data_IF_188030744166
#
_entry.id   IF_188030744166
#
_cell.length_a   1.000
_cell.length_b   1.000
_cell.length_c   1.000
_cell.angle_alpha   90.00
_cell.angle_beta   90.00
_cell.angle_gamma   90.00
#
_symmetry.space_group_name_H-M   'P 1'
#
loop_
_entity.id
_entity.type
_entity.pdbx_description
1 polymer ?
#
# COMPACT_ATOMS: atom_id res chain seq x y z
N UNK A 1 31.56 25.68 -11.96
CA UNK A 1 31.95 24.67 -11.54
C UNK A 1 30.30 23.99 -12.08
N UNK A 2 30.16 23.53 -13.68
CA UNK A 2 28.49 23.13 -14.07
C UNK A 2 28.80 21.66 -13.57
N UNK A 3 27.42 21.62 -12.94
CA UNK A 3 27.29 20.25 -12.69
C UNK A 3 26.31 19.35 -13.19
N UNK A 4 26.73 18.64 -14.25
CA UNK A 4 26.36 17.82 -15.34
C UNK A 4 25.79 17.01 -14.28
N UNK A 5 24.23 16.95 -14.34
CA UNK A 5 22.82 15.96 -13.62
C UNK A 5 22.93 15.65 -15.38
N UNK A 6 23.32 13.95 -15.43
CA UNK A 6 22.85 13.44 -16.30
C UNK A 6 21.60 13.07 -16.31
N UNK A 7 20.66 13.16 -17.39
CA UNK A 7 19.42 12.55 -17.05
C UNK A 7 19.08 11.42 -16.71
N UNK A 8 18.40 10.87 -15.87
CA UNK A 8 17.84 9.87 -15.60
C UNK A 8 16.99 8.92 -17.12
N UNK A 9 17.80 7.75 -17.30
CA UNK A 9 17.05 7.41 -18.45
C UNK A 9 16.15 6.68 -18.35
N UNK A 10 14.90 7.48 -18.67
CA UNK A 10 13.50 7.00 -19.07
C UNK A 10 13.12 5.79 -19.72
N UNK A 11 14.31 4.61 -19.76
CA UNK A 11 13.70 3.53 -20.70
C UNK A 11 13.00 2.05 -20.40
N UNK A 12 12.45 1.88 -20.89
CA UNK A 12 11.70 0.84 -20.77
C UNK A 12 11.98 -0.21 -19.64
N UNK A 13 11.39 -1.00 -18.86
CA UNK A 13 11.97 -2.14 -17.91
C UNK A 13 12.65 -2.94 -18.85
N UNK A 14 13.39 -3.72 -18.80
CA UNK A 14 14.51 -4.69 -19.93
C UNK A 14 13.25 -6.07 -20.35
N UNK A 15 12.38 -5.99 -21.22
CA UNK A 15 12.14 -6.93 -21.36
C UNK A 15 13.08 -7.93 -22.04
N UNK A 16 13.32 -9.23 -21.83
CA UNK A 16 13.85 -10.73 -22.04
C UNK A 16 13.96 -10.25 -23.96
N UNK A 17 14.57 -10.89 -24.63
CA UNK A 17 14.66 -11.22 -26.10
C UNK A 17 13.64 -12.29 -26.39
N UNK A 18 12.58 -12.73 -25.68
CA UNK A 18 11.40 -13.97 -25.31
C UNK A 18 10.57 -13.40 -24.89
N UNK A 19 10.29 -11.85 -24.43
CA UNK A 19 9.42 -11.66 -24.44
C UNK A 19 9.13 -11.57 -22.82
N UNK A 20 9.72 -12.18 -22.17
CA UNK A 20 9.56 -12.89 -20.95
C UNK A 20 9.90 -10.91 -19.59
N UNK A 21 9.45 -11.08 -18.64
CA UNK A 21 10.12 -10.32 -17.69
C UNK A 21 11.26 -10.75 -16.84
N UNK A 22 12.56 -10.09 -16.69
CA UNK A 22 13.80 -10.46 -15.58
C UNK A 22 12.87 -10.78 -14.53
N UNK A 23 13.12 -11.66 -13.64
CA UNK A 23 12.96 -11.50 -12.54
C UNK A 23 13.84 -11.15 -11.55
N UNK A 24 13.56 -10.17 -10.59
CA UNK A 24 15.00 -9.66 -9.67
C UNK A 24 14.96 -9.97 -8.27
N UNK A 25 13.74 -10.22 -8.06
CA UNK A 25 13.60 -10.68 -6.72
C UNK A 25 12.41 -11.45 -6.21
N UNK A 26 11.83 -12.57 -5.31
CA UNK A 26 10.76 -13.65 -5.25
C UNK A 26 10.69 -13.64 -3.73
N UNK A 27 9.22 -13.22 -3.29
CA UNK A 27 8.98 -13.36 -1.62
C UNK A 27 7.57 -14.22 -1.75
N UNK A 28 7.22 -14.77 -0.75
CA UNK A 28 6.03 -15.74 -1.13
C UNK A 28 5.47 -16.76 -2.42
N UNK A 29 6.51 -16.91 -3.07
CA UNK A 29 5.63 -17.53 -4.44
C UNK A 29 5.27 -16.32 -5.56
N UNK A 30 5.73 -15.17 -4.97
CA UNK A 30 5.19 -13.84 -6.12
C UNK A 30 6.72 -13.32 -6.64
N UNK A 31 6.83 -12.68 -7.70
CA UNK A 31 7.70 -12.89 -8.81
C UNK A 31 8.09 -11.33 -8.93
N UNK A 32 9.50 -10.49 -8.36
CA UNK A 32 8.91 -9.43 -8.64
C UNK A 32 10.36 -8.58 -9.64
N UNK A 33 9.78 -7.93 -11.12
CA UNK A 33 10.25 -7.51 -12.19
C UNK A 33 11.29 -6.92 -12.18
N UNK A 34 12.79 -7.00 -12.71
CA UNK A 34 13.63 -5.77 -12.48
C UNK A 34 13.17 -4.83 -12.87
N UNK A 35 13.61 -3.77 -11.85
CA UNK A 35 13.46 -2.01 -11.96
C UNK A 35 13.81 -1.07 -11.05
N UNK A 36 14.64 -0.03 -12.18
CA UNK A 36 14.94 1.41 -11.33
C UNK A 36 14.92 1.55 -9.86
N UNK A 37 13.77 0.64 -8.92
CA UNK A 37 13.56 1.05 -8.07
C UNK A 37 14.08 -0.01 -7.15
N UNK A 38 14.48 -0.96 -7.59
CA UNK A 38 15.08 -2.28 -6.70
C UNK A 38 16.73 -1.89 -6.59
N UNK A 39 17.30 -1.36 -5.49
CA UNK A 39 18.10 -1.79 -5.55
C UNK A 39 18.76 -3.16 -4.67
N UNK A 40 20.12 -3.65 -4.99
CA UNK A 40 20.78 -4.69 -3.98
C UNK A 40 20.03 -5.03 -2.60
N UNK A 41 20.26 -4.12 -1.77
CA UNK A 41 19.49 -4.14 -0.64
C UNK A 41 17.81 -4.48 -0.52
N UNK A 42 17.10 -3.96 -0.97
CA UNK A 42 15.76 -4.31 -1.48
C UNK A 42 15.33 -5.85 -1.70
N UNK A 43 16.28 -6.04 -3.11
CA UNK A 43 16.03 -7.71 -3.67
C UNK A 43 16.87 -8.25 -2.42
N UNK A 44 17.64 -8.10 -1.59
CA UNK A 44 17.85 -8.62 -0.74
C UNK A 44 16.87 -8.98 0.84
N UNK A 45 15.97 -8.17 1.13
CA UNK A 45 14.79 -7.70 1.78
C UNK A 45 14.01 -8.80 1.17
N UNK A 46 14.00 -7.95 0.09
CA UNK A 46 12.41 -9.31 -0.66
C UNK A 46 12.50 -10.51 -0.68
N UNK A 47 13.69 -11.39 -0.85
CA UNK A 47 13.99 -12.78 -1.08
C UNK A 47 14.16 -13.09 0.44
N UNK A 48 14.51 -12.27 1.51
CA UNK A 48 14.22 -12.93 2.84
C UNK A 48 13.46 -13.02 3.62
N UNK A 49 11.53 -12.48 2.75
CA UNK A 49 10.70 -12.22 3.51
C UNK A 49 10.55 -10.98 4.24
N UNK A 50 11.82 -10.38 4.25
CA UNK A 50 11.84 -8.58 5.38
C UNK A 50 11.66 -7.67 4.36
N UNK A 51 10.68 -7.10 3.43
CA UNK A 51 10.11 -5.86 2.71
C UNK A 51 8.82 -6.32 3.21
N UNK A 52 8.11 -5.39 3.63
CA UNK A 52 6.99 -5.17 4.29
C UNK A 52 6.59 -6.28 5.00
N UNK A 53 7.52 -6.74 5.69
CA UNK A 53 7.21 -8.13 6.62
C UNK A 53 6.18 -8.05 7.62
N UNK A 54 5.59 -7.22 8.14
CA UNK A 54 4.92 -6.95 9.02
C UNK A 54 3.22 -7.31 8.32
N UNK A 55 3.52 -6.20 7.91
CA UNK A 55 1.67 -5.79 6.93
C UNK A 55 1.71 -7.40 6.01
N UNK A 56 2.46 -7.98 5.15
CA UNK A 56 2.37 -9.22 4.89
C UNK A 56 1.53 -10.12 5.59
N UNK A 57 2.34 -10.23 6.74
CA UNK A 57 2.08 -11.66 8.17
C UNK A 57 0.91 -10.73 8.43
N UNK A 58 0.22 -9.74 8.56
CA UNK A 58 -0.97 -8.73 9.26
C UNK A 58 -1.66 -9.47 8.38
N UNK A 59 -1.81 -9.18 7.27
CA UNK A 59 -2.71 -9.34 5.65
C UNK A 59 -3.12 -10.69 5.83
N UNK A 60 -1.82 -11.78 5.57
CA UNK A 60 -2.25 -13.20 5.88
C UNK A 60 -2.86 -14.05 6.93
N UNK A 61 -3.07 -12.62 7.72
CA UNK A 61 -3.35 -13.79 9.38
C UNK A 61 -4.85 -13.41 9.27
N UNK A 62 -5.70 -11.88 8.49
CA UNK A 62 -6.70 -11.78 8.68
C UNK A 62 -7.67 -11.90 7.16
N UNK A 63 -7.10 -11.60 6.06
CA UNK A 63 -7.74 -11.61 4.94
C UNK A 63 -8.42 -12.98 4.34
N UNK A 64 -9.34 -13.14 3.94
CA UNK A 64 -10.02 -14.61 3.76
C UNK A 64 -10.85 -14.28 2.26
N UNK A 65 -10.78 -15.31 1.50
CA UNK A 65 -11.73 -15.83 0.19
C UNK A 65 -12.78 -14.86 -0.03
N UNK A 66 -13.44 -14.98 0.75
CA UNK A 66 -15.10 -13.74 0.77
C UNK A 66 -14.43 -12.87 0.41
N UNK A 67 -13.10 -11.93 0.83
CA UNK A 67 -12.67 -10.26 1.28
C UNK A 67 -12.75 -9.88 0.37
N UNK A 68 -12.89 -8.65 0.51
CA UNK A 68 -12.37 -7.69 -0.68
C UNK A 68 -11.70 -6.29 0.01
N UNK A 69 -10.19 -6.41 -0.42
CA UNK A 69 -8.71 -5.52 -0.09
C UNK A 69 -8.94 -4.51 -1.01
N UNK A 70 -9.17 -3.35 0.20
CA UNK A 70 -8.73 -1.68 -0.21
C UNK A 70 -7.24 -1.19 0.03
N UNK A 71 -6.16 -1.48 -0.93
CA UNK A 71 -5.03 -1.31 -0.37
C UNK A 71 -4.74 0.15 -0.94
N UNK A 72 -3.94 0.67 0.22
CA UNK A 72 -3.41 2.11 0.10
C UNK A 72 -2.48 2.67 0.32
N UNK A 73 -1.78 2.58 -1.01
CA UNK A 73 -0.11 2.67 -0.81
C UNK A 73 0.69 1.31 -1.13
N UNK A 74 0.67 1.22 -2.24
CA UNK A 74 0.48 -0.12 -3.14
C UNK A 74 2.64 -0.30 -2.72
N UNK A 75 2.96 0.74 -2.95
CA UNK A 75 4.07 0.50 -3.22
C UNK A 75 4.95 0.70 -4.52
N UNK A 76 5.85 -0.80 -4.49
CA UNK A 76 5.97 -1.48 -5.53
C UNK A 76 5.20 -2.66 -5.67
N UNK A 77 4.02 -2.49 -5.26
CA UNK A 77 2.72 -4.01 -5.58
C UNK A 77 2.82 -4.91 -4.99
N UNK A 78 4.10 -5.41 -4.11
CA UNK A 78 4.06 -6.42 -3.85
C UNK A 78 3.57 -6.90 -2.11
N UNK A 79 2.82 -6.18 -1.33
CA UNK A 79 1.58 -6.71 -0.45
C UNK A 79 0.51 -7.00 -1.39
N UNK A 80 0.17 -6.53 -2.07
CA UNK A 80 -1.29 -6.45 -3.06
C UNK A 80 -1.06 -7.84 -3.83
N UNK A 81 -0.23 -7.54 -3.92
CA UNK A 81 0.06 -9.55 -4.81
C UNK A 81 0.40 -10.31 -4.21
N UNK A 82 1.29 -10.43 -3.06
CA UNK A 82 1.25 -11.64 -1.89
C UNK A 82 -0.42 -12.10 -1.48
N UNK A 83 -1.16 -11.28 -0.96
CA UNK A 83 -2.36 -11.10 -0.43
C UNK A 83 -3.06 -11.73 -1.92
N UNK A 84 -3.37 -11.04 -2.84
CA UNK A 84 -3.79 -11.81 -4.16
C UNK A 84 -3.70 -13.88 -4.16
N UNK A 85 -2.32 -13.75 -3.94
CA UNK A 85 -1.56 -14.81 -4.54
C UNK A 85 -1.93 -16.31 -3.52
N UNK A 86 -1.70 -15.76 -2.36
CA UNK A 86 -2.16 -16.64 -1.19
C UNK A 86 -3.52 -16.61 -0.54
N UNK A 87 -3.70 -15.81 -0.01
CA UNK A 87 -5.57 -15.46 0.93
C UNK A 87 -6.62 -15.58 -0.34
N UNK A 88 -6.03 -15.07 -1.70
CA UNK A 88 -6.87 -15.29 -2.81
C UNK A 88 -8.25 -14.78 -2.32
N UNK A 89 -8.44 -13.86 -2.26
CA UNK A 89 -9.28 -12.68 -1.85
C UNK A 89 -10.42 -12.60 -3.24
N UNK A 90 -11.49 -12.33 -2.98
CA UNK A 90 -12.60 -11.75 -4.64
C UNK A 90 -12.01 -10.64 -4.98
N UNK A 91 -11.58 -9.77 -4.42
CA UNK A 91 -10.62 -8.64 -5.10
C UNK A 91 -9.69 -7.69 -4.19
N UNK A 92 -8.65 -7.41 -4.84
CA UNK A 92 -7.52 -6.10 -4.11
C UNK A 92 -7.59 -5.21 -5.13
N UNK A 93 -7.73 -3.99 -4.79
CA UNK A 93 -7.67 -2.67 -5.04
C UNK A 93 -6.74 -1.89 -4.72
N UNK A 94 -5.80 -1.58 -5.19
CA UNK A 94 -4.58 -0.83 -4.77
C UNK A 94 -4.85 0.52 -5.55
N UNK A 95 -4.34 1.67 -4.88
CA UNK A 95 -4.29 2.83 -5.35
C UNK A 95 -3.02 2.86 -4.75
N UNK A 96 -1.97 3.66 -5.42
CA UNK A 96 -0.29 4.32 -5.29
C UNK A 96 -0.19 6.00 -6.37
N UNK A 97 -0.13 6.33 -5.11
CA UNK A 97 0.21 8.14 -5.73
C UNK A 97 1.65 8.45 -6.49
N UNK A 98 2.28 7.25 -6.40
CA UNK A 98 3.94 7.65 -7.09
C UNK A 98 3.11 7.20 -8.78
N UNK A 99 3.25 7.90 -9.89
CA UNK A 99 2.85 7.88 -10.62
C UNK A 99 4.02 6.52 -11.89
N UNK A 100 5.45 6.56 -11.34
CA UNK A 100 6.22 6.23 -12.26
C UNK A 100 6.19 4.92 -11.42
N UNK A 101 5.20 4.18 -10.39
CA UNK A 101 5.16 3.31 -9.40
C UNK A 101 4.50 2.23 -10.29
N UNK A 102 3.61 2.95 -10.86
CA UNK A 102 2.21 2.30 -11.57
C UNK A 102 2.54 1.50 -12.83
N UNK A 103 3.90 1.67 -13.59
CA UNK A 103 3.91 0.41 -14.79
C UNK A 103 4.69 -0.84 -14.18
N UNK A 104 6.05 -0.53 -12.98
CA UNK A 104 6.31 -1.78 -12.57
C UNK A 104 4.90 -2.64 -11.58
N UNK A 105 4.17 -1.86 -11.07
CA UNK A 105 3.24 -2.49 -9.85
C UNK A 105 2.54 -3.41 -11.19
N UNK A 106 1.93 -3.16 -12.32
CA UNK A 106 1.29 -3.44 -13.70
C UNK A 106 1.92 -4.90 -14.27
N UNK A 107 2.98 -4.27 -14.47
CA UNK A 107 4.13 -5.76 -14.56
C UNK A 107 4.38 -6.71 -13.58
N UNK A 108 4.23 -6.54 -12.32
CA UNK A 108 4.12 -7.19 -11.40
C UNK A 108 3.10 -8.00 -11.38
N UNK A 109 1.88 -7.20 -11.17
CA UNK A 109 0.80 -8.36 -11.46
C UNK A 109 0.85 -8.84 -12.69
N UNK A 110 1.10 -8.81 -13.88
CA UNK A 110 1.11 -9.77 -15.15
C UNK A 110 2.13 -10.69 -15.00
N UNK A 111 3.13 -10.42 -14.29
CA UNK A 111 4.69 -11.30 -14.76
C UNK A 111 3.60 -12.64 -13.24
N UNK A 112 3.02 -12.75 -12.51
CA UNK A 112 2.38 -13.19 -11.69
C UNK A 112 1.04 -13.71 -11.76
N UNK A 113 0.26 -13.72 -13.33
CA UNK A 113 -0.61 -13.83 -13.36
C UNK A 113 -2.57 -13.23 -12.65
N UNK A 114 -1.70 -11.85 -12.16
CA UNK A 114 -2.98 -12.06 -10.73
C UNK A 114 -3.84 -10.70 -11.37
N UNK A 115 -3.65 -10.03 -12.85
CA UNK A 115 -4.57 -9.27 -13.33
C UNK A 115 -6.17 -9.84 -12.64
N UNK A 116 -6.78 -10.59 -12.86
CA UNK A 116 -7.90 -10.55 -12.76
C UNK A 116 -8.03 -10.46 -11.22
N UNK A 117 -7.46 -10.54 -10.57
CA UNK A 117 -7.88 -10.82 -9.48
C UNK A 117 -7.73 -9.20 -8.42
N UNK A 118 -6.67 -8.33 -8.97
CA UNK A 118 -5.83 -7.13 -8.44
C UNK A 118 -5.68 -6.06 -9.92
N UNK A 119 -6.07 -5.22 -9.01
CA UNK A 119 -5.98 -4.16 -9.89
C UNK A 119 -4.93 -2.53 -9.29
N UNK A 120 -4.42 -1.54 -10.10
CA UNK A 120 -3.77 -0.48 -9.16
C UNK A 120 -4.38 0.30 -10.17
N UNK A 121 -4.85 1.66 -9.04
CA UNK A 121 -5.26 2.84 -9.86
C UNK A 121 -4.06 4.02 -9.39
N UNK A 122 -3.96 4.90 -10.46
CA UNK A 122 -2.53 6.25 -9.88
C UNK A 122 -3.60 7.18 -9.38
N UNK A 123 -3.82 7.22 -7.83
CA UNK A 123 -4.34 8.39 -7.65
C UNK A 123 -3.76 8.58 -6.01
N UNK A 124 -4.31 9.87 -5.12
CA UNK A 124 -4.39 9.81 -3.95
C UNK A 124 -5.95 9.94 -3.49
N UNK A 125 -6.23 8.95 -2.34
CA UNK A 125 -7.56 8.70 -1.69
C UNK A 125 -7.79 9.97 -0.59
N UNK A 126 -8.92 10.16 -0.54
CA UNK A 126 -9.16 11.92 -0.02
C UNK A 126 -10.35 11.55 1.07
N UNK A 127 -10.52 11.54 1.77
CA UNK A 127 -11.56 11.63 3.01
C UNK A 127 -12.42 12.65 3.66
N UNK A 128 -11.61 13.79 3.98
CA UNK A 128 -11.76 15.36 4.04
C UNK A 128 -12.82 15.55 3.40
N UNK A 129 -13.94 16.75 3.83
CA UNK A 129 -14.38 17.76 3.15
C UNK A 129 -14.03 18.50 2.31
N UNK A 130 -12.25 19.00 1.95
CA UNK A 130 -12.13 19.43 0.89
C UNK A 130 -11.32 18.05 -0.12
N UNK A 131 -12.00 18.38 -1.89
CA UNK A 131 -11.72 17.57 -2.60
C UNK A 131 -11.05 17.69 -3.44
N UNK A 132 -9.67 18.17 -3.54
CA UNK A 132 -9.16 19.06 -4.92
C UNK A 132 -9.04 17.93 -5.85
N UNK A 133 -8.91 18.47 -7.14
CA UNK A 133 -8.93 17.35 -8.35
C UNK A 133 -7.57 16.90 -8.57
N UNK A 134 -6.69 17.00 -7.88
CA UNK A 134 -5.30 16.78 -7.46
C UNK A 134 -4.46 17.07 -6.49
N UNK A 135 -3.56 16.64 -6.37
CA UNK A 135 -2.77 17.10 -4.86
C UNK A 135 -1.32 16.83 -5.11
N UNK A 136 -0.35 18.14 -4.61
CA UNK A 136 1.41 17.69 -5.08
C UNK A 136 1.62 16.20 -4.33
N UNK A 137 2.38 15.54 -4.90
CA UNK A 137 3.06 14.41 -4.51
C UNK A 137 4.84 14.41 -4.38
N UNK A 138 5.40 14.44 -3.92
CA UNK A 138 6.96 14.71 -3.45
C UNK A 138 7.58 13.02 -3.78
N UNK A 139 7.80 12.98 -4.67
CA UNK A 139 8.79 11.95 -5.50
C UNK A 139 10.04 12.37 -4.67
N UNK A 140 10.74 10.91 -4.16
CA UNK A 140 12.12 10.78 -4.12
C UNK A 140 12.70 10.00 -4.55
N UNK A 141 14.43 9.96 -4.76
CA UNK A 141 15.28 9.24 -5.38
C UNK A 141 14.89 7.82 -4.65
N UNK A 142 14.70 7.69 -3.49
CA UNK A 142 13.84 6.48 -2.68
C UNK A 142 12.58 6.68 -2.94
N UNK A 143 11.69 5.94 -3.50
CA UNK A 143 10.35 5.79 -3.26
C UNK A 143 9.59 5.61 -2.04
N UNK A 144 10.47 5.12 -1.15
CA UNK A 144 10.18 4.79 0.16
C UNK A 144 10.85 6.67 0.46
N UNK A 145 9.55 7.11 1.30
CA UNK A 145 9.39 7.91 2.26
C UNK A 145 9.16 9.80 0.66
N UNK A 146 8.48 9.34 -0.57
CA UNK A 146 7.64 10.06 -1.12
C UNK A 146 6.54 9.77 -0.72
N UNK A 147 5.73 11.43 -0.59
CA UNK A 147 4.74 11.32 0.32
C UNK A 147 3.95 12.63 -0.12
N UNK A 148 2.88 13.16 0.48
CA UNK A 148 2.00 13.78 0.41
C UNK A 148 2.90 15.27 0.88
N UNK A 149 3.52 14.78 2.54
CA UNK A 149 4.29 15.53 3.37
C UNK A 149 5.54 15.63 3.08
N UNK A 150 6.08 17.12 2.85
CA UNK A 150 7.94 17.20 3.03
C UNK A 150 8.02 17.77 4.28
N UNK A 151 8.23 17.35 5.33
CA UNK A 151 8.30 17.48 6.59
C UNK A 151 9.80 17.29 6.54
N UNK A 152 10.72 17.28 5.88
CA UNK A 152 12.21 17.45 6.16
C UNK A 152 13.02 18.50 4.92
N UNK A 153 12.12 19.11 4.27
CA UNK A 153 12.34 19.83 3.05
C UNK A 153 13.47 19.47 2.27
N UNK A 154 13.78 17.75 2.11
CA UNK A 154 15.03 16.90 1.37
C UNK A 154 14.17 17.48 -0.42
N UNK A 155 15.19 17.61 -1.06
CA UNK A 155 15.25 17.22 -2.62
C UNK A 155 13.90 16.49 -2.93
N UNK A 156 13.23 16.65 -3.59
CA UNK A 156 12.56 15.98 -4.43
C UNK A 156 11.74 16.86 -5.58
N UNK A 157 10.73 15.86 -6.48
CA UNK A 157 10.00 16.29 -7.46
C UNK A 157 9.45 16.38 -7.44
N UNK A 158 8.49 17.29 -7.44
CA UNK A 158 6.77 17.64 -7.25
C UNK A 158 6.21 16.94 -8.45
N UNK A 159 5.21 16.37 -8.38
CA UNK A 159 4.30 16.08 -9.60
C UNK A 159 2.40 15.92 -8.79
N UNK A 160 1.63 16.79 -9.60
CA UNK A 160 -0.12 16.32 -9.68
C UNK A 160 -0.24 15.14 -9.26
N UNK A 161 -0.98 14.48 -8.66
CA UNK A 161 -1.93 13.60 -8.69
C UNK A 161 -3.12 13.19 -8.62
N UNK A 162 -3.79 12.65 -9.20
CA UNK A 162 -5.28 12.86 -9.24
C UNK A 162 -5.84 12.43 -8.03
N UNK A 163 -6.88 12.97 -7.52
CA UNK A 163 -7.40 12.56 -6.07
C UNK A 163 -8.97 11.83 -6.44
N UNK A 164 -8.99 10.28 -5.68
CA UNK A 164 -10.24 10.12 -5.80
C UNK A 164 -11.16 10.07 -4.01
N UNK A 165 -12.17 10.04 -3.94
CA UNK A 165 -13.55 10.62 -2.86
C UNK A 165 -13.26 8.81 -2.59
N UNK A 166 -12.68 8.11 -1.42
CA UNK A 166 -12.41 7.38 -0.48
C UNK A 166 -13.95 6.65 -0.41
N UNK A 167 -14.70 7.42 0.17
CA UNK A 167 -16.76 7.07 0.08
C UNK A 167 -17.26 6.80 -1.41
N UNK A 168 -16.72 6.77 -2.18
CA UNK A 168 -17.09 6.69 -3.17
C UNK A 168 -16.70 5.07 -3.73
N UNK A 169 -14.90 5.04 -3.87
CA UNK A 169 -14.13 3.77 -3.58
C UNK A 169 -14.65 2.88 -2.98
N UNK A 170 -14.85 3.00 -1.76
CA UNK A 170 -15.70 2.74 -0.57
C UNK A 170 -17.16 2.01 -1.22
N UNK A 171 -18.35 2.75 -1.64
CA UNK A 171 -19.15 2.07 -2.52
C UNK A 171 -19.26 1.26 -3.77
N UNK A 172 -17.82 1.57 -4.64
CA UNK A 172 -17.71 1.03 -5.86
C UNK A 172 -17.37 -0.40 -5.66
N UNK A 173 -16.10 -0.76 -4.77
CA UNK A 173 -15.45 -1.84 -4.15
C UNK A 173 -15.57 -2.81 -3.40
N UNK A 174 -16.64 -2.32 -2.71
CA UNK A 174 -17.33 -2.61 -1.17
C UNK A 174 -16.48 -3.37 -0.31
N UNK A 175 -14.86 -2.76 -0.09
CA UNK A 175 -14.12 -3.90 0.92
C UNK A 175 -14.07 -4.00 2.25
N UNK A 176 -13.93 -5.13 2.32
CA UNK A 176 -13.98 -5.46 4.16
C UNK A 176 -12.96 -5.58 4.66
N UNK A 177 -12.05 -5.33 3.86
CA UNK A 177 -10.54 -5.32 4.60
C UNK A 177 -9.72 -4.23 4.01
N UNK A 178 -8.83 -3.32 4.83
CA UNK A 178 -8.06 -1.67 4.78
C UNK A 178 -6.77 -2.64 4.77
N UNK A 179 -6.15 -2.11 3.92
CA UNK A 179 -4.35 -2.43 4.17
C UNK A 179 -3.62 -0.75 3.84
N UNK A 180 -3.10 -0.08 4.34
CA UNK A 180 -3.07 1.12 4.39
C UNK A 180 -1.47 1.45 5.04
N UNK A 181 -0.43 2.08 4.12
CA UNK A 181 0.95 2.51 4.24
C UNK A 181 1.02 3.64 3.16
N UNK A 182 1.05 4.71 3.62
CA UNK A 182 0.84 6.08 2.86
C UNK A 182 1.88 7.12 3.38
N UNK A 183 3.03 6.45 4.42
CA UNK A 183 3.87 7.58 4.26
C UNK A 183 3.57 8.92 5.18
N UNK A 184 2.09 8.84 6.19
CA UNK A 184 2.11 9.46 6.69
C UNK A 184 0.63 10.80 6.65
N UNK A 185 -0.03 10.18 5.51
CA UNK A 185 -1.41 10.62 5.54
C UNK A 185 -2.23 9.78 6.42
N UNK A 186 -2.20 8.99 6.80
CA UNK A 186 -2.69 8.24 7.77
C UNK A 186 -3.83 8.64 8.81
N UNK A 187 -3.70 9.90 9.68
CA UNK A 187 -4.29 10.51 10.57
C UNK A 187 -5.34 11.12 9.95
N UNK A 188 -5.27 12.25 8.82
CA UNK A 188 -6.02 12.60 8.25
C UNK A 188 -7.17 11.65 7.42
N UNK A 189 -6.55 10.52 6.71
CA UNK A 189 -7.50 9.66 6.07
C UNK A 189 -8.64 9.13 7.08
N UNK A 190 -8.10 8.64 8.31
CA UNK A 190 -8.69 7.54 9.31
C UNK A 190 -10.26 8.75 9.86
N UNK A 191 -9.39 10.10 9.89
CA UNK A 191 -10.65 11.21 10.64
C UNK A 191 -11.66 11.10 9.90
N UNK A 192 -11.55 11.01 8.79
CA UNK A 192 -12.60 11.54 7.97
C UNK A 192 -13.12 10.39 7.29
N UNK A 193 -12.77 9.34 6.94
CA UNK A 193 -13.52 8.47 6.55
C UNK A 193 -14.09 6.88 7.44
N UNK A 194 -15.04 6.98 6.68
CA UNK A 194 -16.44 5.61 7.45
C UNK A 194 -15.89 4.41 7.45
N UNK A 195 -15.20 3.76 8.93
CA UNK A 195 -14.76 2.65 9.19
C UNK A 195 -15.86 0.63 8.96
N UNK A 196 -17.05 1.42 9.24
CA UNK A 196 -18.17 1.12 9.36
C UNK A 196 -18.54 -0.70 8.44
N UNK A 197 -17.38 -0.63 7.26
CA UNK A 197 -17.97 -1.16 5.91
C UNK A 197 -16.11 -2.61 6.31
N UNK A 198 -15.21 -2.33 7.12
CA UNK A 198 -14.10 -3.13 7.61
C UNK A 198 -14.55 -3.53 8.45
N UNK A 199 -14.13 -4.90 8.49
CA UNK A 199 -13.83 -6.17 9.18
C UNK A 199 -12.53 -6.54 10.07
N UNK A 200 -11.99 -5.79 8.91
CA UNK A 200 -10.21 -5.91 9.86
C UNK A 200 -9.49 -4.60 8.81
N UNK A 201 -8.30 -4.16 9.88
CA UNK A 201 -7.32 -3.19 9.26
C UNK A 201 -5.84 -3.33 9.44
N UNK A 202 -4.90 -3.60 8.34
CA UNK A 202 -3.84 -3.66 8.46
C UNK A 202 -2.98 -2.04 8.15
N UNK A 203 -2.77 -1.08 9.31
CA UNK A 203 -1.74 -0.04 9.27
C UNK A 203 -0.54 0.25 9.81
N UNK A 204 0.67 1.12 8.50
CA UNK A 204 1.22 1.16 9.17
C UNK A 204 1.41 2.56 9.67
N UNK A 205 1.90 3.58 11.03
CA UNK A 205 2.04 4.43 11.04
C UNK A 205 3.36 5.23 11.21
N UNK A 206 3.60 6.13 11.14
CA UNK A 206 4.38 7.12 10.94
C UNK A 206 4.80 8.29 11.51
N UNK A 207 4.96 7.39 12.89
CA UNK A 207 5.25 8.87 14.17
C UNK A 207 6.70 9.81 13.97
N UNK A 208 7.38 9.62 12.78
CA UNK A 208 7.76 10.45 12.52
C UNK A 208 7.78 11.96 11.37
N UNK A 209 6.32 11.56 10.94
CA UNK A 209 5.81 12.22 10.52
C UNK A 209 5.22 13.26 11.08
N UNK A 210 3.57 12.69 12.19
CA UNK A 210 3.01 13.09 12.56
C UNK A 210 2.87 13.03 14.06
N UNK A 211 4.25 12.90 14.59
CA UNK A 211 4.66 12.49 16.05
C UNK A 211 3.90 11.29 16.40
N UNK A 212 4.28 10.91 17.91
CA UNK A 212 4.18 10.11 18.58
C UNK A 212 2.45 10.48 19.10
N UNK A 213 2.01 11.79 18.94
CA UNK A 213 0.29 12.25 19.31
C UNK A 213 -0.53 12.03 18.31
N UNK A 214 0.01 11.96 16.98
CA UNK A 214 -0.77 11.49 16.37
C UNK A 214 -0.97 10.06 15.39
N UNK A 215 -0.04 9.26 15.67
CA UNK A 215 0.31 7.66 16.33
C UNK A 215 -1.18 7.30 16.99
N UNK A 216 -1.04 8.10 18.23
CA UNK A 216 -1.64 7.85 19.59
C UNK A 216 -3.41 8.42 18.95
N UNK A 217 -3.48 8.99 18.40
CA UNK A 217 -4.87 9.22 17.70
C UNK A 217 -5.03 8.36 16.45
N UNK A 218 -4.78 7.90 15.64
CA UNK A 218 -4.64 6.93 14.43
C UNK A 218 -5.46 5.45 15.03
N UNK A 219 -4.64 5.14 16.58
CA UNK A 219 -4.80 4.17 17.46
C UNK A 219 -6.50 4.33 17.96
N UNK A 220 -6.27 5.29 18.50
CA UNK A 220 -7.66 5.77 19.03
C UNK A 220 -9.18 5.34 18.32
N UNK A 221 -8.53 6.17 17.15
CA UNK A 221 -9.74 6.03 16.02
C UNK A 221 -10.30 4.75 15.67
N UNK A 222 -9.26 3.58 15.31
CA UNK A 222 -9.38 2.25 15.19
C UNK A 222 -10.24 1.77 16.74
N UNK A 223 -9.73 2.12 17.73
CA UNK A 223 -10.47 1.36 18.93
C UNK A 223 -11.95 2.06 19.12
N UNK A 224 -12.07 3.24 18.91
CA UNK A 224 -13.61 3.93 19.11
C UNK A 224 -14.46 3.23 18.16
N UNK A 225 -14.04 2.87 16.81
CA UNK A 225 -14.34 2.44 15.91
C UNK A 225 -14.84 0.67 16.17
N UNK A 226 -14.05 -0.13 17.37
CA UNK A 226 -14.64 -1.08 17.32
C UNK A 226 -13.62 -2.41 17.49
N UNK A 227 -12.13 -1.94 16.27
CA UNK A 227 -11.48 -2.88 16.45
C UNK A 227 -10.76 -3.12 17.82
N UNK A 228 -9.77 -4.22 17.59
CA UNK A 228 -9.16 -5.05 18.76
C UNK A 228 -7.80 -5.30 18.11
N UNK A 229 -6.73 -5.19 18.73
CA UNK A 229 -5.54 -5.33 18.13
C UNK A 229 -4.97 -6.95 18.05
N UNK A 230 -4.57 -7.06 17.22
CA UNK A 230 -4.29 -8.69 16.85
C UNK A 230 -2.95 -8.66 17.28
N UNK A 231 -2.45 -8.89 18.86
CA UNK A 231 -1.14 -8.67 19.28
C UNK A 231 -0.11 -9.56 18.69
N UNK A 232 -0.68 -11.01 17.97
CA UNK A 232 0.61 -11.91 17.68
C UNK A 232 0.96 -11.51 16.46
N UNK A 233 1.12 -10.74 15.34
CA UNK A 233 1.21 -10.11 14.16
C UNK A 233 0.83 -8.61 14.04
N UNK A 234 1.22 -8.23 15.23
CA UNK A 234 1.42 -6.60 15.05
C UNK A 234 2.46 -6.30 16.12
N UNK A 235 3.16 -5.32 15.72
CA UNK A 235 4.35 -4.09 16.13
C UNK A 235 3.83 -3.15 16.73
N UNK A 236 4.78 -2.15 17.19
CA UNK A 236 4.44 -0.78 17.81
C UNK A 236 4.06 -0.12 16.61
N UNK A 237 4.61 0.05 15.27
CA UNK A 237 3.77 0.60 14.36
C UNK A 237 3.16 0.24 13.35
N UNK A 238 3.16 -1.20 12.92
CA UNK A 238 2.23 -1.89 12.37
C UNK A 238 1.19 -2.54 13.28
N UNK A 239 0.04 -2.07 12.46
CA UNK A 239 -1.43 -3.08 13.60
C UNK A 239 -2.15 -3.67 12.45
N UNK A 240 -2.29 -5.06 13.24
CA UNK A 240 -3.15 -6.12 12.20
C UNK A 240 -4.65 -5.57 13.49
N UNK A 241 -5.40 -5.45 12.94
CA UNK A 241 -6.92 -5.19 13.51
C UNK A 241 -7.97 -5.76 13.11
N UNK A 242 -8.98 -6.51 14.25
CA UNK A 242 -10.00 -6.86 13.59
C UNK A 242 -11.35 -6.31 14.48
N UNK A 243 -12.24 -6.73 13.68
CA UNK A 243 -13.32 -5.92 14.17
C UNK A 243 -13.95 -6.77 15.24
N UNK A 244 -14.39 -6.08 16.54
CA UNK A 244 -15.07 -6.86 17.82
C UNK A 244 -16.60 -6.85 17.31
N UNK A 245 -16.91 -8.65 17.55
CA UNK A 245 -17.95 -9.28 17.12
C UNK A 245 -18.45 -9.94 15.73
N UNK A 246 -17.09 -9.18 14.93
CA UNK A 246 -17.09 -10.19 13.51
C UNK A 246 -16.90 -11.75 13.73
N UNK A 247 -16.35 -11.89 14.70
CA UNK A 247 -15.68 -13.40 15.04
C UNK A 247 -17.08 -14.25 15.22
N UNK A 248 -18.31 -14.48 15.02
CA UNK A 248 -19.39 -15.30 16.27
C UNK A 248 -19.86 -16.06 14.64
N UNK A 249 -19.48 -15.35 13.37
CA UNK A 249 -20.40 -15.71 12.43
C UNK A 249 -20.25 -16.94 11.71
N UNK A 250 -18.84 -17.33 11.78
CA UNK A 250 -17.93 -18.36 11.24
C UNK A 250 -17.64 -19.95 11.64
N UNK A 251 -18.35 -19.96 12.98
CA UNK A 251 -18.30 -21.04 13.37
C UNK A 251 -19.74 -21.79 13.16
N UNK A 252 -20.83 -21.47 12.64
CA UNK A 252 -22.10 -22.59 12.85
C UNK A 252 -22.81 -22.42 11.47
N UNK A 253 -22.05 -22.86 10.90
CA UNK A 253 -22.63 -24.07 9.89
C UNK A 253 -21.88 -25.17 9.63
#
# INVERSE_FOLDING_TARGET
>A
MTNNETPLDDGPVAETADGSFEVAASCHGVNVPASRFLSDTRIRRINAGRYEGQEITGALHVVRPDDRVLEVGAGIGLVGAIIANIAKPQKVASFEANPELIPVIRQLYEMNGLQERISVRNAVLVSGPERPATMPFHLRSSYLGSSLLNPSERPSRVVEVPTEDLAQVCEAVKPTVLVMDIEGGELDLLQHMDLSPFRAVILEFHPEVYGVPGMRACKRVLRDAGFAKEVSVSTRTVWTCVRQGAAQDAQGS
#
